data_IF_701322782290
#
_entry.id   IF_701322782290
#
_cell.length_a   1.000
_cell.length_b   1.000
_cell.length_c   1.000
_cell.angle_alpha   90.00
_cell.angle_beta   90.00
_cell.angle_gamma   90.00
#
_symmetry.space_group_name_H-M   'P 1'
#
loop_
_entity.id
_entity.type
_entity.pdbx_description
1 polymer ?
#
# COMPACT_ATOMS: atom_id res chain seq x y z
N UNK A 1 -32.38 41.34 48.51
CA UNK A 1 -32.17 39.74 48.25
C UNK A 1 -32.41 39.90 46.51
N UNK A 2 -31.54 39.61 46.18
CA UNK A 2 -31.01 39.98 43.93
C UNK A 2 -31.29 38.80 43.25
N UNK A 3 -32.36 38.10 42.94
CA UNK A 3 -32.52 36.36 42.66
C UNK A 3 -31.17 37.09 41.24
N UNK A 4 -30.12 36.27 41.38
CA UNK A 4 -29.49 35.82 40.53
C UNK A 4 -30.39 34.43 39.53
N UNK A 5 -30.97 34.60 38.17
CA UNK A 5 -30.96 33.59 37.25
C UNK A 5 -30.09 33.32 36.88
N UNK A 6 -29.62 31.94 36.72
CA UNK A 6 -28.78 30.81 36.10
C UNK A 6 -29.27 30.48 35.15
N UNK A 7 -28.98 31.09 33.57
CA UNK A 7 -29.37 30.49 32.38
C UNK A 7 -28.34 29.31 31.65
N UNK A 8 -28.46 28.24 31.57
CA UNK A 8 -27.71 27.28 31.73
C UNK A 8 -28.15 26.93 29.82
N UNK A 9 -26.83 27.19 29.05
CA UNK A 9 -27.19 27.16 27.53
C UNK A 9 -26.81 25.71 27.64
N UNK A 10 -27.23 24.97 27.19
CA UNK A 10 -26.78 23.88 26.76
C UNK A 10 -26.69 23.59 25.38
N UNK A 11 -25.38 23.79 24.75
CA UNK A 11 -24.97 23.31 23.68
C UNK A 11 -24.87 22.01 23.45
N UNK A 12 -26.09 21.61 22.05
CA UNK A 12 -26.44 20.23 21.64
C UNK A 12 -25.53 20.56 20.46
N UNK A 13 -24.03 20.15 20.77
CA UNK A 13 -23.33 19.75 19.33
C UNK A 13 -24.25 18.50 19.04
N UNK A 14 -24.91 18.98 17.93
CA UNK A 14 -24.84 18.27 17.04
C UNK A 14 -24.12 17.57 16.00
N UNK A 15 -23.41 16.22 16.33
CA UNK A 15 -22.67 15.36 15.48
C UNK A 15 -23.44 15.05 14.65
N UNK A 16 -23.24 15.64 13.58
CA UNK A 16 -23.95 15.41 11.86
C UNK A 16 -22.59 14.40 11.50
N UNK A 17 -23.63 12.99 11.45
CA UNK A 17 -22.78 12.10 10.57
C UNK A 17 -23.56 11.98 9.29
N UNK A 18 -23.06 11.88 8.67
CA UNK A 18 -22.90 11.66 7.16
C UNK A 18 -22.45 10.66 6.09
N UNK A 19 -23.85 9.44 6.10
CA UNK A 19 -23.80 8.60 5.57
C UNK A 19 -23.57 8.30 3.95
N UNK A 20 -23.40 7.71 3.45
CA UNK A 20 -23.58 7.51 1.67
C UNK A 20 -24.86 7.01 1.52
N UNK A 21 -25.08 8.51 0.22
CA UNK A 21 -26.68 8.67 -0.16
C UNK A 21 -26.50 8.80 -1.73
N UNK A 22 -27.84 8.29 -1.99
CA UNK A 22 -28.59 8.43 -3.54
C UNK A 22 -27.53 9.56 -4.59
N UNK A 23 -27.56 10.80 -3.71
CA UNK A 23 -26.53 11.24 -4.60
C UNK A 23 -25.93 12.22 -3.74
N UNK A 24 -24.73 12.58 -3.90
CA UNK A 24 -23.78 13.37 -3.02
C UNK A 24 -23.53 15.07 -3.54
N UNK A 25 -23.90 15.07 -4.87
CA UNK A 25 -23.01 16.12 -5.43
C UNK A 25 -23.33 17.63 -5.58
N UNK A 26 -24.58 17.80 -4.61
CA UNK A 26 -24.56 19.34 -4.28
C UNK A 26 -23.84 19.31 -2.82
N UNK A 27 -23.29 18.09 -1.95
CA UNK A 27 -23.09 18.19 -0.72
C UNK A 27 -21.23 17.79 -0.81
N UNK A 28 -20.89 17.07 -2.01
CA UNK A 28 -19.06 16.99 -2.35
C UNK A 28 -19.08 17.74 -3.72
N UNK A 29 -17.56 18.67 -3.12
CA UNK A 29 -17.81 19.95 -4.48
C UNK A 29 -16.25 19.49 -4.51
N UNK A 30 -15.93 19.62 -6.12
CA UNK A 30 -14.66 18.80 -6.29
C UNK A 30 -13.82 20.08 -6.53
N UNK A 31 -12.71 20.85 -5.24
CA UNK A 31 -12.51 22.38 -5.17
C UNK A 31 -11.22 22.10 -4.83
N UNK A 32 -10.59 20.89 -4.21
CA UNK A 32 -9.12 20.85 -3.38
C UNK A 32 -9.67 21.52 -1.56
N UNK A 33 -10.52 21.14 -1.85
CA UNK A 33 -10.93 21.92 0.09
C UNK A 33 -11.17 20.60 0.27
N UNK A 34 -11.57 19.51 1.77
CA UNK A 34 -11.94 18.53 1.60
C UNK A 34 -12.63 18.31 2.92
N UNK A 35 -13.30 19.77 3.64
CA UNK A 35 -14.19 19.97 4.51
C UNK A 35 -16.06 19.80 4.69
N UNK A 36 -16.20 19.32 3.58
CA UNK A 36 -17.74 19.16 3.27
C UNK A 36 -17.95 17.21 3.79
N UNK A 37 -16.92 16.82 3.61
CA UNK A 37 -16.25 15.23 4.27
C UNK A 37 -16.80 15.56 5.85
N UNK A 38 -17.74 15.08 6.27
CA UNK A 38 -17.73 13.79 7.38
C UNK A 38 -16.84 13.36 8.37
N UNK A 39 -17.26 13.93 9.99
CA UNK A 39 -16.11 12.56 10.77
C UNK A 39 -16.29 11.00 10.09
N UNK A 40 -17.22 10.43 9.88
CA UNK A 40 -17.70 9.38 9.45
C UNK A 40 -16.68 9.05 8.14
N UNK A 41 -16.49 10.03 7.16
CA UNK A 41 -16.28 9.57 5.76
C UNK A 41 -14.21 10.11 6.18
N UNK A 42 -13.59 10.05 7.81
CA UNK A 42 -12.34 10.39 7.33
C UNK A 42 -11.89 8.60 7.53
N UNK A 43 -11.13 8.22 7.35
CA UNK A 43 -10.62 6.41 6.99
C UNK A 43 -9.68 6.11 8.25
N UNK A 44 -8.60 7.72 8.49
CA UNK A 44 -7.46 7.44 9.08
C UNK A 44 -7.87 8.15 10.45
N UNK A 45 -9.06 7.41 10.87
CA UNK A 45 -9.51 8.20 12.27
C UNK A 45 -10.56 6.42 12.79
N UNK A 46 -10.33 6.44 14.47
CA UNK A 46 -11.22 5.42 14.93
C UNK A 46 -12.38 5.98 15.36
N UNK A 47 -13.03 5.10 15.72
CA UNK A 47 -14.94 5.42 16.31
C UNK A 47 -15.08 6.50 17.47
N UNK A 48 -14.21 6.73 17.80
CA UNK A 48 -13.57 7.98 19.02
C UNK A 48 -12.86 9.34 18.39
N UNK A 49 -12.91 9.76 16.87
CA UNK A 49 -12.38 10.62 16.19
C UNK A 49 -10.78 10.55 16.49
N UNK A 50 -10.53 9.98 17.17
CA UNK A 50 -8.46 9.37 17.45
C UNK A 50 -8.37 9.22 15.67
N UNK A 51 -6.87 10.37 16.10
CA UNK A 51 -6.32 9.94 14.23
C UNK A 51 -5.45 8.49 14.82
N UNK A 52 -5.69 7.87 13.43
CA UNK A 52 -5.01 6.49 13.11
C UNK A 52 -3.45 7.12 12.23
N UNK A 53 -3.33 8.38 12.21
CA UNK A 53 -2.22 8.44 11.13
C UNK A 53 -1.93 9.83 11.98
N UNK A 54 -0.56 10.45 12.46
CA UNK A 54 0.04 11.21 12.85
C UNK A 54 0.17 12.49 12.19
N UNK A 55 0.17 13.72 12.34
CA UNK A 55 0.35 14.85 11.10
C UNK A 55 1.72 15.15 11.26
N UNK A 56 2.61 14.62 11.61
CA UNK A 56 3.94 14.82 11.92
C UNK A 56 4.70 13.64 11.68
N UNK A 57 4.75 12.26 11.53
CA UNK A 57 5.67 11.92 11.43
C UNK A 57 6.51 11.03 9.89
N UNK A 58 6.35 12.15 8.98
CA UNK A 58 6.93 12.32 8.12
C UNK A 58 8.65 12.41 8.40
N UNK A 59 9.58 11.75 7.64
CA UNK A 59 10.85 11.93 7.94
C UNK A 59 11.29 13.81 7.58
N UNK A 60 10.43 13.87 6.23
CA UNK A 60 10.89 15.23 5.99
C UNK A 60 9.51 16.66 6.53
N UNK A 61 9.33 15.98 7.81
CA UNK A 61 8.67 16.90 8.90
C UNK A 61 6.82 17.35 7.94
N UNK A 62 6.09 18.28 9.11
CA UNK A 62 4.84 17.80 8.44
C UNK A 62 4.68 18.82 7.53
N UNK A 63 5.60 19.36 6.65
CA UNK A 63 5.25 20.23 5.07
C UNK A 63 5.35 18.76 4.26
N UNK A 64 5.73 17.77 4.51
CA UNK A 64 5.73 16.87 3.63
C UNK A 64 4.77 15.40 4.22
N UNK A 65 3.82 15.66 4.46
CA UNK A 65 3.07 14.50 5.58
C UNK A 65 1.71 13.90 5.10
N UNK A 66 1.12 13.14 5.31
CA UNK A 66 -0.17 13.00 5.00
C UNK A 66 -0.96 12.80 5.71
N UNK A 67 -2.35 13.32 5.80
CA UNK A 67 -2.61 13.49 7.52
C UNK A 67 -4.26 12.78 7.53
N UNK A 68 -4.63 12.30 6.23
CA UNK A 68 -6.00 12.20 6.12
C UNK A 68 -6.70 11.10 5.01
N UNK A 69 -6.98 9.96 4.73
CA UNK A 69 -7.61 9.50 3.56
C UNK A 69 -9.40 9.85 4.21
N UNK A 70 -9.91 10.35 2.71
CA UNK A 70 -11.37 10.67 2.67
C UNK A 70 -12.03 10.16 2.02
N UNK A 71 -12.95 9.14 1.77
CA UNK A 71 -14.11 8.77 0.98
C UNK A 71 -15.26 8.22 1.36
N UNK A 72 -16.19 8.50 0.93
CA UNK A 72 -17.79 8.37 0.07
C UNK A 72 -18.02 8.14 -0.43
N UNK A 73 -19.44 7.84 -0.81
CA UNK A 73 -20.15 7.64 -2.35
C UNK A 73 -21.17 8.00 -2.43
N UNK A 74 -22.43 7.61 -3.91
CA UNK A 74 -23.67 7.58 -4.07
C UNK A 74 -23.29 6.76 -4.95
N UNK A 75 -25.03 6.64 -5.46
CA UNK A 75 -25.31 5.55 -6.54
C UNK A 75 -24.40 5.72 -7.73
N UNK A 76 -23.73 7.06 -8.04
CA UNK A 76 -23.02 6.76 -9.43
C UNK A 76 -21.51 7.55 -9.12
N UNK A 77 -20.98 7.66 -8.47
CA UNK A 77 -19.67 8.17 -8.13
C UNK A 77 -19.12 7.84 -6.67
N UNK A 78 -17.73 7.36 -7.01
CA UNK A 78 -17.14 7.34 -5.75
C UNK A 78 -16.32 9.32 -5.58
N UNK A 79 -16.45 9.30 -4.36
CA UNK A 79 -15.46 10.71 -4.16
C UNK A 79 -14.60 10.27 -2.75
N UNK A 80 -13.25 10.89 -2.65
CA UNK A 80 -11.84 10.71 -2.39
C UNK A 80 -11.19 11.85 -2.24
N UNK A 81 -10.59 11.94 -0.90
CA UNK A 81 -9.70 13.29 -0.37
C UNK A 81 -8.54 12.52 0.20
N UNK A 82 -7.65 13.14 -0.14
CA UNK A 82 -6.32 13.30 0.25
C UNK A 82 -5.72 14.60 1.32
N UNK A 83 -6.08 14.23 2.56
CA UNK A 83 -6.03 15.91 2.84
C UNK A 83 -4.29 15.18 3.60
N UNK A 84 -3.65 16.77 3.25
CA UNK A 84 -1.75 16.58 3.61
C UNK A 84 -1.33 18.11 3.18
N UNK A 85 -0.06 17.82 3.58
CA UNK A 85 0.97 18.85 3.22
C UNK A 85 2.22 18.73 1.95
N UNK A 86 2.50 19.16 0.99
CA UNK A 86 3.71 18.55 0.06
C UNK A 86 4.22 20.08 0.22
N UNK A 87 5.74 20.32 -0.02
CA UNK A 87 6.67 21.42 -0.35
C UNK A 87 7.83 20.69 -0.74
N UNK A 88 7.10 20.93 -2.46
CA UNK A 88 8.34 20.67 -3.33
C UNK A 88 8.63 19.46 -4.06
N UNK A 89 7.45 18.67 -3.43
CA UNK A 89 6.89 17.31 -3.77
C UNK A 89 5.80 16.70 -4.11
N UNK A 90 5.42 15.18 -4.72
CA UNK A 90 4.59 14.56 -5.71
C UNK A 90 3.87 14.23 -3.92
N UNK A 91 2.56 13.86 -4.64
CA UNK A 91 1.30 13.51 -3.67
C UNK A 91 0.80 12.36 -4.34
N UNK A 92 0.85 11.27 -4.50
CA UNK A 92 0.39 9.56 -4.91
C UNK A 92 -1.16 8.98 -3.91
N UNK A 93 -2.15 8.81 -4.62
CA UNK A 93 -2.95 8.32 -3.86
C UNK A 93 -3.70 7.01 -4.89
N UNK A 94 -3.47 6.27 -4.37
CA UNK A 94 -3.61 4.51 -4.97
C UNK A 94 -4.84 3.96 -4.59
N UNK A 95 -5.56 3.29 -5.52
CA UNK A 95 -6.88 2.44 -5.63
C UNK A 95 -6.52 0.93 -6.23
N UNK A 96 -6.48 0.03 -5.41
CA UNK A 96 -6.97 -1.17 -5.81
C UNK A 96 -8.31 -1.77 -5.80
N UNK A 97 -8.45 -2.42 -6.23
CA UNK A 97 -9.95 -2.79 -6.71
C UNK A 97 -9.93 -4.27 -7.37
N UNK A 98 -8.77 -4.85 -7.63
CA UNK A 98 -8.81 -6.06 -8.81
C UNK A 98 -7.69 -7.22 -8.28
N UNK A 99 -7.69 -7.94 -7.70
CA UNK A 99 -6.91 -8.78 -7.05
C UNK A 99 -5.98 -9.72 -8.22
N UNK A 100 -6.24 -9.98 -9.77
CA UNK A 100 -5.69 -10.62 -10.70
C UNK A 100 -4.73 -9.56 -11.53
N UNK A 101 -4.64 -8.11 -11.27
CA UNK A 101 -3.58 -7.15 -11.75
C UNK A 101 -3.53 -6.03 -11.32
N UNK A 102 -2.58 -5.49 -11.51
CA UNK A 102 -2.11 -4.28 -11.58
C UNK A 102 -0.88 -3.77 -11.23
N UNK A 103 -0.32 -2.40 -10.62
CA UNK A 103 0.61 -2.33 -10.55
C UNK A 103 1.86 -2.94 -9.60
N UNK A 104 2.87 -3.33 -9.69
CA UNK A 104 3.87 -3.96 -8.59
C UNK A 104 5.06 -3.25 -8.40
N UNK A 105 5.54 -2.57 -9.69
CA UNK A 105 6.90 -1.36 -9.41
C UNK A 105 6.76 -0.48 -9.66
N UNK A 106 6.62 0.78 -9.31
CA UNK A 106 6.48 2.14 -10.19
C UNK A 106 7.68 2.35 -10.84
N UNK A 107 8.97 1.90 -10.77
CA UNK A 107 10.03 2.34 -11.39
C UNK A 107 9.53 2.13 -12.90
N UNK A 108 8.58 0.45 -13.27
CA UNK A 108 8.60 0.12 -14.92
C UNK A 108 7.33 0.86 -15.26
N UNK A 109 6.55 1.58 -14.96
CA UNK A 109 5.76 2.83 -15.21
C UNK A 109 6.32 3.86 -16.70
N UNK A 110 5.15 3.48 -17.40
CA UNK A 110 5.70 4.49 -18.96
C UNK A 110 5.51 6.21 -18.26
N UNK A 111 4.22 6.44 -16.86
CA UNK A 111 4.34 7.87 -16.39
C UNK A 111 4.89 7.59 -15.00
N UNK A 112 4.86 8.69 -14.04
CA UNK A 112 4.85 8.80 -12.56
C UNK A 112 6.24 8.08 -12.11
N UNK A 113 7.27 7.54 -12.75
CA UNK A 113 8.03 6.47 -12.30
C UNK A 113 9.03 6.93 -11.24
N UNK A 114 8.39 6.23 -9.85
CA UNK A 114 9.06 6.36 -8.65
C UNK A 114 9.62 4.97 -8.36
N UNK A 115 10.57 4.94 -6.85
CA UNK A 115 11.74 4.08 -6.71
C UNK A 115 10.57 3.57 -5.51
N UNK A 116 9.49 2.55 -5.94
CA UNK A 116 9.20 1.76 -4.39
C UNK A 116 8.02 1.10 -5.76
N UNK A 117 8.36 0.13 -4.29
CA UNK A 117 7.34 -1.09 -5.09
C UNK A 117 6.41 -1.57 -4.18
N UNK A 118 4.46 -2.32 -4.34
CA UNK A 118 3.91 -2.86 -3.93
C UNK A 118 4.46 -4.43 -3.33
N UNK A 119 3.35 -4.58 -2.11
CA UNK A 119 3.47 -5.85 -1.54
C UNK A 119 2.30 -6.30 -0.92
N UNK A 120 1.40 -7.07 -1.13
CA UNK A 120 0.42 -7.73 -0.61
C UNK A 120 -1.05 -6.92 -1.39
N UNK A 121 -0.57 -6.17 -2.34
CA UNK A 121 -1.73 -5.28 -3.10
C UNK A 121 -1.65 -4.82 -4.50
N UNK A 122 -1.81 -4.49 -5.52
CA UNK A 122 -1.37 -4.06 -6.94
C UNK A 122 -2.54 -3.04 -6.99
N UNK A 123 -2.54 -1.88 -7.26
CA UNK A 123 -3.15 -0.52 -7.45
C UNK A 123 -3.45 -0.95 -9.01
N UNK A 124 -4.91 -0.94 -9.11
CA UNK A 124 -5.17 -0.37 -10.97
C UNK A 124 -5.48 0.98 -11.23
N UNK A 125 -5.18 1.81 -10.51
CA UNK A 125 -5.82 3.84 -10.83
C UNK A 125 -4.47 4.06 -9.21
N UNK A 126 -4.36 5.14 -10.04
CA UNK A 126 -3.86 6.01 -9.45
C UNK A 126 -4.04 7.63 -9.16
N UNK A 127 -4.02 8.34 -8.43
CA UNK A 127 -4.18 9.71 -8.37
C UNK A 127 -2.57 10.47 -8.29
N UNK A 128 -2.49 11.47 -9.00
CA UNK A 128 -0.82 12.00 -9.02
C UNK A 128 -0.91 13.87 -9.09
N UNK A 129 -0.39 14.48 -8.43
CA UNK A 129 -0.46 15.74 -8.17
C UNK A 129 0.93 15.76 -7.54
N UNK A 130 1.36 17.58 -7.86
CA UNK A 130 2.69 17.95 -7.08
C UNK A 130 2.40 18.98 -6.60
N UNK A 131 3.40 19.66 -5.58
CA UNK A 131 3.16 21.04 -5.08
C UNK A 131 3.02 22.09 -6.27
N UNK A 132 1.86 22.71 -5.71
CA UNK A 132 1.15 23.97 -6.46
C UNK A 132 0.53 23.67 -8.11
N UNK A 133 0.02 22.26 -8.19
CA UNK A 133 -0.80 21.91 -9.03
C UNK A 133 -2.08 21.55 -8.46
N UNK A 134 -3.05 22.79 -9.10
CA UNK A 134 -4.51 22.53 -8.80
C UNK A 134 -5.35 21.56 -9.37
N UNK A 135 -5.01 20.60 -10.65
CA UNK A 135 -5.57 19.76 -10.89
C UNK A 135 -4.75 18.76 -11.26
N UNK A 136 -5.25 17.23 -10.20
CA UNK A 136 -4.44 15.88 -10.11
C UNK A 136 -4.95 15.59 -11.44
N UNK A 137 -4.03 14.66 -11.39
CA UNK A 137 -4.00 13.47 -12.69
C UNK A 137 -4.26 12.22 -12.14
N UNK A 138 -5.67 11.84 -12.91
CA UNK A 138 -5.83 10.51 -12.57
C UNK A 138 -5.64 9.46 -13.59
N UNK A 139 -5.07 8.39 -13.09
CA UNK A 139 -4.48 7.54 -14.06
C UNK A 139 -4.85 5.96 -13.94
N UNK A 140 -5.18 5.13 -15.13
CA UNK A 140 -5.34 3.70 -15.23
C UNK A 140 -4.26 2.65 -15.58
N UNK A 141 -3.93 1.38 -15.02
CA UNK A 141 -2.98 0.18 -15.59
C UNK A 141 -3.94 -0.18 -16.60
N UNK A 142 -3.29 -0.60 -18.15
CA UNK A 142 -3.36 -1.00 -19.17
C UNK A 142 -2.70 -2.42 -18.48
N UNK A 143 -3.93 -3.34 -18.86
CA UNK A 143 -3.77 -4.46 -19.40
C UNK A 143 -3.20 -4.96 -20.49
N UNK A 144 -2.08 -5.69 -20.55
CA UNK A 144 -0.65 -6.86 -21.16
C UNK A 144 0.29 -7.17 -20.35
N UNK A 145 1.64 -7.17 -21.44
CA UNK A 145 2.65 -7.66 -21.70
C UNK A 145 3.27 -6.74 -20.57
N UNK A 146 3.53 -5.08 -20.57
CA UNK A 146 4.29 -4.67 -20.14
C UNK A 146 3.70 -3.67 -19.21
N UNK A 147 4.15 -3.37 -18.16
CA UNK A 147 3.47 -2.39 -16.64
C UNK A 147 3.08 -0.81 -17.51
N UNK A 148 1.92 -0.19 -17.91
CA UNK A 148 1.58 0.36 -18.92
C UNK A 148 0.89 1.44 -17.97
N UNK A 149 0.50 2.17 -17.77
CA UNK A 149 -0.76 3.49 -17.53
C UNK A 149 -1.31 4.62 -18.51
N UNK A 150 -2.02 4.73 -18.69
CA UNK A 150 -3.07 6.03 -19.36
C UNK A 150 -3.90 6.98 -18.31
N UNK A 151 -3.38 7.94 -19.02
CA UNK A 151 -4.16 9.11 -18.34
C UNK A 151 -5.89 9.01 -18.41
N UNK A 152 -6.51 8.75 -17.69
CA UNK A 152 -7.90 9.25 -17.74
C UNK A 152 -8.18 10.84 -17.52
N UNK A 153 -8.79 11.40 -18.44
CA UNK A 153 -8.91 13.08 -18.27
C UNK A 153 -10.49 13.50 -17.93
N UNK A 154 -11.79 12.21 -18.16
CA UNK A 154 -13.08 12.51 -18.19
C UNK A 154 -13.44 12.62 -17.02
N UNK A 155 -12.12 13.09 -15.50
CA UNK A 155 -12.59 13.19 -13.91
C UNK A 155 -12.39 14.28 -13.80
N UNK A 156 -13.36 14.76 -12.28
CA UNK A 156 -13.31 15.90 -11.92
C UNK A 156 -12.20 15.72 -10.56
N UNK A 157 -11.02 16.22 -10.66
CA UNK A 157 -10.07 16.53 -9.53
C UNK A 157 -9.81 17.56 -9.59
N UNK A 158 -9.28 18.17 -8.21
CA UNK A 158 -9.00 19.60 -7.39
C UNK A 158 -7.78 19.24 -6.35
N UNK A 159 -6.94 20.52 -6.26
CA UNK A 159 -5.95 20.33 -4.99
C UNK A 159 -5.58 21.38 -4.85
N UNK A 160 -5.42 21.72 -3.41
CA UNK A 160 -5.01 23.01 -3.18
C UNK A 160 -3.50 22.44 -1.76
N UNK A 161 -2.89 22.06 -2.81
CA UNK A 161 -1.55 21.63 -2.17
C UNK A 161 -0.47 22.23 -2.43
N UNK A 162 -0.08 23.29 -1.52
CA UNK A 162 0.23 24.61 -2.14
C UNK A 162 1.39 25.22 -1.20
N UNK A 163 2.27 24.62 -1.27
CA UNK A 163 3.76 25.18 -0.23
C UNK A 163 3.77 25.51 0.31
N UNK A 164 3.44 24.37 1.46
CA UNK A 164 3.41 24.36 3.29
C UNK A 164 1.91 24.73 3.34
N UNK A 165 1.01 24.35 2.64
CA UNK A 165 -0.35 24.47 3.09
C UNK A 165 -0.55 23.17 4.04
N UNK A 166 -0.46 23.64 5.00
CA UNK A 166 -1.10 22.41 6.02
C UNK A 166 -2.40 21.94 5.99
N UNK A 167 -3.45 22.76 5.59
CA UNK A 167 -4.45 22.41 5.33
C UNK A 167 -5.05 21.12 3.80
N UNK A 168 -3.75 21.35 3.08
CA UNK A 168 -4.60 21.41 1.43
C UNK A 168 -4.82 19.82 1.48
N UNK A 169 -5.62 19.66 0.77
CA UNK A 169 -5.93 19.01 0.00
C UNK A 169 -6.01 18.59 -1.34
N UNK A 170 -6.27 17.30 -1.91
CA UNK A 170 -6.14 16.74 -3.29
C UNK A 170 -7.46 16.19 -3.00
N UNK A 171 -8.26 15.84 -4.06
CA UNK A 171 -9.69 15.73 -4.32
C UNK A 171 -9.54 14.82 -5.68
N UNK A 172 -10.85 13.81 -5.88
CA UNK A 172 -11.18 13.42 -6.79
C UNK A 172 -12.58 12.79 -6.92
N UNK A 173 -13.43 12.81 -7.69
CA UNK A 173 -15.02 12.43 -7.98
C UNK A 173 -14.87 11.29 -9.57
N UNK A 174 -14.94 9.73 -9.22
CA UNK A 174 -15.06 9.00 -10.20
C UNK A 174 -16.03 8.39 -10.35
N UNK A 175 -16.79 7.80 -11.79
CA UNK A 175 -17.63 7.37 -11.88
C UNK A 175 -17.46 5.82 -11.56
N UNK A 176 -18.66 4.64 -11.11
CA UNK A 176 -18.05 3.40 -10.78
C UNK A 176 -18.20 2.92 -12.68
N UNK A 177 -18.70 3.24 -13.16
CA UNK A 177 -17.95 2.77 -15.16
C UNK A 177 -17.36 2.97 -15.15
N UNK A 178 -15.93 4.32 -14.83
CA UNK A 178 -14.94 4.13 -15.11
C UNK A 178 -13.39 2.83 -14.35
N UNK A 179 -14.64 2.58 -12.77
CA UNK A 179 -13.79 2.22 -12.25
C UNK A 179 -13.67 0.65 -12.58
N UNK A 180 -15.20 0.10 -12.48
CA UNK A 180 -15.89 -1.42 -12.97
C UNK A 180 -15.87 -0.82 -14.69
N UNK A 181 -15.03 -1.50 -15.73
CA UNK A 181 -15.20 -1.31 -16.62
C UNK A 181 -15.07 -2.67 -17.59
N UNK A 182 -14.78 -2.81 -18.89
CA UNK A 182 -14.79 -3.70 -19.58
C UNK A 182 -15.51 -4.93 -19.28
N UNK A 183 -16.61 -5.06 -18.63
CA UNK A 183 -17.88 -5.94 -18.65
C UNK A 183 -17.53 -7.44 -17.70
N UNK A 184 -16.61 -8.16 -17.39
CA UNK A 184 -16.13 -8.63 -16.31
C UNK A 184 -15.95 -8.45 -15.33
N UNK A 185 -15.70 -7.64 -15.01
CA UNK A 185 -15.17 -6.90 -13.29
C UNK A 185 -16.21 -6.00 -13.10
N UNK A 186 -17.05 -6.78 -12.08
CA UNK A 186 -17.76 -6.09 -11.69
C UNK A 186 -17.81 -5.66 -10.07
N UNK A 187 -18.68 -4.59 -9.23
CA UNK A 187 -18.46 -4.66 -8.17
C UNK A 187 -19.00 -6.14 -7.45
N UNK A 188 -19.38 -6.58 -7.74
CA UNK A 188 -19.89 -7.79 -7.01
C UNK A 188 -19.04 -8.86 -6.75
N UNK A 189 -17.82 -9.19 -7.52
CA UNK A 189 -16.91 -9.89 -7.70
C UNK A 189 -15.90 -9.18 -6.99
N UNK A 190 -15.77 -7.76 -7.22
CA UNK A 190 -14.53 -7.03 -6.37
C UNK A 190 -15.44 -5.89 -5.43
N UNK A 191 -15.82 -6.07 -4.54
CA UNK A 191 -16.94 -5.53 -3.45
C UNK A 191 -16.26 -4.39 -2.93
N UNK A 192 -14.80 -4.22 -2.14
CA UNK A 192 -13.99 -3.60 -1.98
C UNK A 192 -13.22 -3.11 -2.67
N UNK A 193 -12.60 -1.87 -1.84
CA UNK A 193 -11.50 -0.71 -3.02
C UNK A 193 -10.14 -1.21 -1.27
N UNK A 194 -9.29 -0.95 -1.79
CA UNK A 194 -8.14 -0.94 -0.95
C UNK A 194 -7.45 0.97 -1.21
N UNK A 195 -7.13 1.53 -0.44
CA UNK A 195 -6.24 2.75 -0.59
C UNK A 195 -5.44 3.32 0.25
N UNK A 196 -4.58 3.87 -0.48
CA UNK A 196 -3.03 4.32 0.33
C UNK A 196 -2.66 5.85 -0.52
N UNK A 197 -2.17 6.72 0.64
CA UNK A 197 -1.28 7.92 0.16
C UNK A 197 -0.30 8.06 0.43
N UNK A 198 0.66 8.45 -0.33
CA UNK A 198 1.89 8.90 -0.44
C UNK A 198 2.57 9.50 -0.90
N UNK A 199 3.89 10.18 -0.16
CA UNK A 199 4.49 11.33 -0.38
C UNK A 199 6.06 11.23 -1.23
N UNK A 200 6.12 11.80 -1.94
CA UNK A 200 7.86 11.09 -2.67
C UNK A 200 7.95 12.61 -3.42
N UNK A 201 9.77 12.45 -3.28
CA UNK A 201 10.06 13.10 -3.67
C UNK A 201 10.14 13.65 -5.64
N UNK A 202 9.99 15.06 -5.68
CA UNK A 202 9.61 15.81 -7.08
C UNK A 202 10.36 14.89 -8.09
N UNK A 203 11.33 14.19 -8.13
CA UNK A 203 12.11 13.80 -9.71
C UNK A 203 11.53 11.95 -9.36
N UNK A 204 11.52 11.54 -10.71
CA UNK A 204 11.94 10.29 -11.90
C UNK A 204 12.40 9.52 -10.42
N UNK A 205 11.82 8.26 -10.28
CA UNK A 205 12.84 6.99 -9.63
C UNK A 205 13.22 7.49 -7.76
N UNK A 206 12.56 8.92 -7.91
CA UNK A 206 12.29 8.92 -6.29
C UNK A 206 11.26 8.09 -5.05
N UNK A 207 11.66 7.80 -3.90
CA UNK A 207 10.64 7.74 -3.22
C UNK A 207 10.46 8.41 -2.05
N UNK A 208 9.62 7.77 -1.04
CA UNK A 208 8.92 9.23 -0.21
C UNK A 208 9.29 9.03 1.22
N UNK A 209 9.30 10.56 2.04
CA UNK A 209 9.10 10.31 3.50
C UNK A 209 7.92 9.57 4.34
N UNK A 210 6.98 9.37 3.55
CA UNK A 210 5.83 9.63 4.30
C UNK A 210 4.59 8.55 3.53
N UNK A 211 3.92 7.72 4.19
CA UNK A 211 2.64 6.97 3.47
C UNK A 211 1.39 6.89 4.47
N UNK A 212 0.49 6.88 4.20
CA UNK A 212 -0.66 6.40 4.95
C UNK A 212 -1.65 5.56 4.51
N UNK A 213 -2.25 4.56 4.62
CA UNK A 213 -1.80 4.17 5.90
C UNK A 213 -0.49 4.04 6.74
N UNK A 214 0.47 4.08 7.59
CA UNK A 214 1.83 3.75 7.82
C UNK A 214 2.33 2.66 7.03
N UNK A 215 3.68 2.32 6.72
CA UNK A 215 4.15 1.45 6.69
C UNK A 215 4.46 0.29 7.20
N UNK A 216 4.20 -1.05 7.28
CA UNK A 216 4.64 -1.40 8.22
C UNK A 216 6.23 -1.86 8.21
N UNK A 217 6.95 -1.92 7.20
CA UNK A 217 8.55 -2.14 6.88
C UNK A 217 8.69 -0.16 7.43
N UNK A 218 8.04 0.51 7.43
CA UNK A 218 8.49 1.93 7.51
C UNK A 218 8.57 2.77 6.27
N UNK A 219 9.05 4.05 6.27
CA UNK A 219 9.71 4.93 5.13
C UNK A 219 10.86 5.22 5.23
N UNK A 220 11.90 6.23 4.35
CA UNK A 220 12.89 6.44 4.61
C UNK A 220 13.15 8.05 4.11
N UNK A 221 14.49 8.40 4.75
CA UNK A 221 14.66 9.78 4.57
C UNK A 221 15.32 10.12 3.13
N UNK A 222 15.89 9.15 2.53
CA UNK A 222 16.92 8.83 1.60
C UNK A 222 16.19 8.64 0.41
N UNK A 223 15.39 9.99 -0.53
CA UNK A 223 14.73 9.82 -1.73
C UNK A 223 15.18 8.60 -2.57
N UNK A 224 16.40 8.22 -2.91
CA UNK A 224 16.82 6.98 -3.79
C UNK A 224 16.88 5.86 -3.50
N UNK A 225 16.52 5.57 -2.21
CA UNK A 225 16.70 4.10 -1.88
C UNK A 225 15.18 3.72 -2.31
N UNK A 226 14.77 2.13 -2.66
CA UNK A 226 13.70 1.85 -2.85
C UNK A 226 12.72 1.55 -2.06
N UNK A 227 11.93 1.53 -1.60
CA UNK A 227 10.88 1.31 -0.81
C UNK A 227 10.16 0.32 -0.51
N UNK A 228 9.18 -0.54 0.13
CA UNK A 228 7.94 -1.63 -0.31
C UNK A 228 7.06 -1.22 0.31
N UNK A 229 6.25 -0.73 -0.07
CA UNK A 229 4.59 -0.68 0.48
C UNK A 229 3.53 -1.33 0.96
N UNK A 230 3.45 -1.96 2.13
CA UNK A 230 2.68 -3.16 2.26
C UNK A 230 1.64 -3.34 3.01
N UNK A 231 0.96 -1.88 3.34
CA UNK A 231 -0.05 -1.40 4.18
C UNK A 231 -1.10 -1.07 3.00
N UNK A 232 -2.89 -0.74 3.64
CA UNK A 232 -3.58 0.03 3.03
C UNK A 232 -4.74 -0.24 3.77
N UNK A 233 -5.57 0.82 3.30
CA UNK A 233 -7.10 0.52 4.01
C UNK A 233 -7.75 0.05 2.83
N UNK A 234 -9.02 -0.79 3.88
CA UNK A 234 -9.70 -1.69 2.98
C UNK A 234 -11.11 -1.13 3.24
N UNK A 235 -11.81 -0.64 1.88
CA UNK A 235 -13.51 -0.29 2.37
C UNK A 235 -14.40 -1.73 1.79
N UNK A 236 -15.12 -1.71 2.48
CA UNK A 236 -16.19 -2.82 1.85
C UNK A 236 -17.45 -1.89 1.13
N UNK A 237 -17.34 -1.97 -0.04
CA UNK A 237 -18.14 -0.75 -0.76
C UNK A 237 -19.73 -2.14 -1.06
N UNK A 238 -19.54 -3.07 -1.43
CA UNK A 238 -21.13 -4.10 -1.49
C UNK A 238 -20.94 -4.95 -0.58
N UNK A 239 -21.90 -5.07 0.84
CA UNK A 239 -21.65 -6.13 1.42
C UNK A 239 -23.07 -7.00 1.53
N UNK A 240 -23.88 -6.67 0.68
CA UNK A 240 -24.99 -7.48 0.59
C UNK A 240 -24.96 -8.50 -0.61
N UNK A 241 -24.04 -7.87 -1.87
CA UNK A 241 -23.42 -8.84 -3.33
C UNK A 241 -24.44 -8.53 -3.90
N UNK A 242 -25.19 -7.36 -4.61
CA UNK A 242 -26.03 -6.95 -4.67
C UNK A 242 -25.76 -6.59 -6.48
N UNK A 243 -24.34 -6.05 -6.35
CA UNK A 243 -23.55 -5.38 -7.61
C UNK A 243 -23.89 -4.00 -7.62
N UNK A 244 -24.56 -3.40 -6.47
CA UNK A 244 -24.14 -1.54 -6.27
C UNK A 244 -23.35 -1.54 -4.74
N UNK A 245 -23.06 -0.06 -4.98
CA UNK A 245 -22.61 0.35 -3.55
C UNK A 245 -23.70 0.33 -2.26
N UNK A 246 -23.44 -0.24 -1.32
CA UNK A 246 -24.33 0.13 -0.33
C UNK A 246 -24.51 1.57 0.43
N UNK A 247 -25.81 1.79 0.35
CA UNK A 247 -26.19 3.23 0.74
C UNK A 247 -26.64 3.39 2.04
N UNK A 248 -26.65 4.51 2.84
CA UNK A 248 -26.94 4.69 4.31
C UNK A 248 -25.66 3.96 4.85
N UNK A 249 -24.52 4.41 4.70
CA UNK A 249 -23.32 3.35 5.69
C UNK A 249 -22.26 4.52 6.04
N UNK A 250 -21.79 3.96 7.00
CA UNK A 250 -20.47 5.34 7.68
C UNK A 250 -19.32 4.83 6.67
N UNK A 251 -18.51 4.92 5.57
CA UNK A 251 -17.47 4.54 5.58
C UNK A 251 -16.60 4.26 5.93
N UNK A 252 -16.30 4.95 7.23
CA UNK A 252 -14.98 4.47 8.32
C UNK A 252 -15.49 3.08 9.22
N UNK A 253 -16.77 2.52 9.22
CA UNK A 253 -17.06 1.48 10.07
C UNK A 253 -17.33 0.24 8.94
N UNK A 254 -16.77 0.79 7.88
CA UNK A 254 -16.76 -0.32 6.35
C UNK A 254 -15.32 -0.89 6.14
N UNK A 255 -14.38 0.39 6.70
CA UNK A 255 -12.99 0.57 6.29
C UNK A 255 -12.26 -0.66 7.49
N UNK A 256 -11.59 -1.22 6.94
CA UNK A 256 -10.56 -2.54 7.67
C UNK A 256 -8.77 -2.31 7.30
N UNK A 257 -8.26 -2.54 7.87
CA UNK A 257 -6.51 -2.49 7.16
C UNK A 257 -6.07 -3.83 7.49
N UNK A 258 -4.94 -4.22 6.32
CA UNK A 258 -3.84 -5.17 6.50
C UNK A 258 -3.21 -4.88 7.96
N UNK A 259 -2.87 -3.82 8.57
CA UNK A 259 -1.97 -3.63 9.77
C UNK A 259 -2.98 -2.24 10.27
N UNK A 260 -3.76 -1.85 11.50
CA UNK A 260 -4.19 -0.87 11.88
C UNK A 260 -3.25 0.10 12.62
N UNK A 261 -3.05 1.43 11.71
CA UNK A 261 -1.93 2.53 12.72
C UNK A 261 -2.97 2.92 14.04
N UNK A 262 -1.92 4.01 14.97
CA UNK A 262 -1.00 4.18 14.89
C UNK A 262 -0.25 2.83 15.14
N UNK A 263 1.14 2.25 14.48
CA UNK A 263 2.31 1.33 15.14
C UNK A 263 3.11 1.58 14.78
N UNK A 264 4.51 1.22 15.45
CA UNK A 264 5.89 1.25 15.42
C UNK A 264 5.96 0.41 13.81
N UNK A 265 6.41 0.74 13.11
CA UNK A 265 6.93 0.52 11.81
C UNK A 265 8.43 -0.46 11.97
N UNK A 266 8.16 -1.82 11.49
CA UNK A 266 9.43 -3.11 11.60
C UNK A 266 10.20 -3.22 10.28
N UNK A 267 11.39 -2.82 10.01
CA UNK A 267 11.93 -3.16 8.72
C UNK A 267 12.47 -4.56 8.97
N UNK A 268 11.93 -5.30 7.85
CA UNK A 268 12.46 -6.94 7.20
C UNK A 268 13.50 -7.03 8.22
N UNK A 269 14.58 -7.93 9.04
CA UNK A 269 15.44 -8.58 9.77
C UNK A 269 15.47 -10.20 9.30
N UNK A 270 16.36 -10.53 8.65
CA UNK A 270 16.71 -12.41 8.53
C UNK A 270 17.29 -12.25 10.46
N UNK A 271 16.26 -13.13 10.74
CA UNK A 271 17.07 -13.31 12.56
C UNK A 271 18.17 -14.67 12.22
N UNK A 272 17.72 -15.55 11.49
CA UNK A 272 18.87 -17.14 11.75
C UNK A 272 18.20 -17.61 10.40
N UNK A 273 19.08 -18.85 10.03
CA UNK A 273 18.94 -19.93 9.11
C UNK A 273 18.66 -21.11 10.10
N UNK A 274 17.86 -22.05 10.17
CA UNK A 274 17.91 -23.08 10.93
C UNK A 274 18.20 -24.21 9.60
N UNK A 275 19.02 -25.05 9.84
CA UNK A 275 19.26 -25.87 9.42
C UNK A 275 18.55 -27.98 10.53
N UNK A 276 17.39 -28.33 9.71
CA UNK A 276 16.85 -29.63 10.08
C UNK A 276 17.85 -30.07 10.94
N UNK A 277 17.66 -30.43 12.13
CA UNK A 277 18.35 -31.74 12.99
C UNK A 277 20.54 -30.99 12.67
N UNK A 278 20.37 -29.38 12.61
CA UNK A 278 22.16 -29.01 12.36
C UNK A 278 22.85 -29.19 10.95
N UNK A 279 21.85 -29.95 10.59
CA UNK A 279 22.56 -30.37 9.22
C UNK A 279 23.07 -29.82 8.20
N UNK A 280 24.19 -29.12 8.34
CA UNK A 280 24.58 -28.27 7.12
C UNK A 280 25.30 -29.19 5.75
N UNK A 281 25.19 -30.11 6.29
CA UNK A 281 25.95 -31.13 5.38
C UNK A 281 24.92 -32.70 4.78
N UNK A 282 25.36 -32.57 3.53
CA UNK A 282 24.22 -33.99 3.45
C UNK A 282 24.92 -34.21 1.74
N UNK A 283 24.76 -35.64 1.41
CA UNK A 283 25.03 -36.63 0.22
C UNK A 283 24.73 -36.38 -0.99
N UNK A 284 23.94 -36.15 -2.01
CA UNK A 284 22.54 -36.05 -3.39
C UNK A 284 22.76 -37.20 -3.65
N UNK A 285 24.32 -37.86 -3.72
CA UNK A 285 24.20 -38.93 -4.39
C UNK A 285 23.84 -40.65 -3.06
N UNK A 286 23.37 -40.05 -1.93
CA UNK A 286 22.91 -40.83 -1.37
C UNK A 286 21.26 -40.73 -1.21
N UNK A 287 20.69 -39.79 -1.95
CA UNK A 287 19.65 -39.40 -1.80
C UNK A 287 19.02 -38.39 -0.66
N UNK A 288 20.53 -37.67 -0.12
CA UNK A 288 19.47 -37.00 0.85
C UNK A 288 19.66 -35.47 0.25
N UNK A 289 19.16 -34.65 1.40
CA UNK A 289 18.29 -33.46 0.96
C UNK A 289 19.07 -32.45 2.46
N UNK A 290 18.94 -31.38 1.91
CA UNK A 290 19.10 -30.35 3.24
C UNK A 290 18.12 -29.67 3.36
N UNK A 291 17.16 -29.58 4.57
CA UNK A 291 16.26 -28.94 4.69
C UNK A 291 16.39 -27.63 5.67
N UNK A 292 15.75 -26.55 5.40
CA UNK A 292 16.20 -25.42 6.48
C UNK A 292 14.84 -24.45 6.14
N UNK A 293 15.12 -23.57 7.46
CA UNK A 293 14.13 -22.52 7.68
C UNK A 293 14.51 -21.29 8.07
N UNK A 294 14.14 -20.26 7.90
CA UNK A 294 14.40 -18.64 7.81
C UNK A 294 13.85 -18.42 9.27
N UNK A 295 14.56 -17.79 10.08
CA UNK A 295 13.58 -16.95 11.06
C UNK A 295 13.31 -15.61 10.63
N UNK A 296 12.54 -14.96 10.49
CA UNK A 296 12.36 -13.23 10.74
C UNK A 296 11.69 -12.67 11.47
N UNK A 297 11.79 -11.77 11.78
CA UNK A 297 11.20 -10.87 12.89
C UNK A 297 9.80 -10.28 12.10
N UNK A 298 9.11 -10.65 11.20
CA UNK A 298 8.12 -10.60 10.46
C UNK A 298 7.90 -10.94 8.82
N UNK A 299 6.33 -11.46 8.77
CA UNK A 299 5.87 -12.23 8.00
C UNK A 299 6.55 -12.16 6.34
N UNK A 300 7.12 -12.59 5.70
CA UNK A 300 7.22 -11.45 3.63
C UNK A 300 7.62 -13.24 3.24
N UNK A 301 7.52 -13.35 1.79
CA UNK A 301 7.36 -14.21 1.32
C UNK A 301 9.07 -14.16 0.75
N UNK A 302 9.70 -15.18 0.49
CA UNK A 302 11.31 -15.65 0.04
C UNK A 302 11.61 -16.63 -1.13
N UNK A 303 11.90 -16.31 -2.05
CA UNK A 303 12.99 -17.29 -2.84
C UNK A 303 14.50 -17.42 -2.53
N UNK A 304 14.99 -18.37 -3.00
CA UNK A 304 15.88 -18.96 -1.82
C UNK A 304 16.91 -19.35 -3.12
N UNK A 305 17.91 -18.82 -3.79
CA UNK A 305 18.37 -18.79 -4.83
C UNK A 305 19.81 -19.63 -4.35
N UNK A 306 20.27 -20.50 -5.40
CA UNK A 306 21.71 -21.36 -4.97
C UNK A 306 22.74 -21.30 -5.87
N UNK A 307 23.87 -20.80 -5.44
CA UNK A 307 25.29 -20.80 -5.68
C UNK A 307 26.28 -21.66 -5.24
N UNK A 308 27.28 -21.66 -6.09
CA UNK A 308 28.52 -22.13 -5.47
C UNK A 308 29.63 -21.44 -5.17
N UNK A 309 30.54 -21.34 -5.01
CA UNK A 309 31.29 -20.19 -4.21
C UNK A 309 32.19 -19.34 -5.46
N UNK A 310 31.81 -19.82 -6.24
CA UNK A 310 32.46 -18.63 -7.61
C UNK A 310 31.43 -18.18 -7.76
N UNK A 311 30.01 -17.96 -7.15
CA UNK A 311 28.70 -17.10 -7.55
C UNK A 311 28.05 -17.74 -9.15
N UNK A 312 28.23 -19.07 -9.18
CA UNK A 312 27.62 -19.42 -10.45
C UNK A 312 26.23 -19.74 -9.91
N UNK A 313 25.37 -19.13 -10.66
CA UNK A 313 23.68 -19.91 -10.50
C UNK A 313 23.70 -21.49 -10.60
N UNK A 314 23.27 -21.96 -9.21
CA UNK A 314 22.77 -23.53 -9.53
C UNK A 314 21.53 -23.89 -9.80
N UNK A 315 20.37 -23.86 -8.73
CA UNK A 315 19.34 -23.92 -8.79
C UNK A 315 18.58 -22.65 -7.76
N UNK A 316 17.07 -23.48 -8.00
CA UNK A 316 16.62 -22.53 -6.41
C UNK A 316 16.35 -23.53 -5.14
N UNK A 317 16.13 -23.25 -4.43
CA UNK A 317 15.36 -24.29 -3.39
C UNK A 317 14.08 -24.55 -3.53
N UNK A 318 13.50 -25.83 -2.94
CA UNK A 318 12.05 -26.14 -2.67
C UNK A 318 11.06 -25.37 -1.87
N UNK A 319 10.18 -24.93 -1.96
CA UNK A 319 9.61 -24.17 -0.80
C UNK A 319 8.68 -25.63 -0.34
N UNK A 320 8.80 -25.55 0.79
CA UNK A 320 8.55 -26.74 1.50
C UNK A 320 7.58 -26.50 3.03
N UNK A 321 7.01 -24.89 2.52
CA UNK A 321 6.35 -24.56 3.56
C UNK A 321 6.66 -22.94 3.91
N UNK A 322 6.23 -22.54 4.99
CA UNK A 322 5.93 -21.19 5.08
C UNK A 322 7.47 -20.85 5.81
N UNK A 323 8.27 -19.99 5.41
CA UNK A 323 9.94 -19.90 5.63
C UNK A 323 10.59 -21.05 5.61
N UNK A 324 10.49 -22.16 4.60
CA UNK A 324 10.86 -23.60 4.62
C UNK A 324 11.02 -23.70 3.65
N UNK A 325 12.13 -24.28 2.80
CA UNK A 325 12.91 -24.89 2.05
C UNK A 325 13.93 -26.58 1.95
N UNK A 326 13.77 -27.13 1.34
CA UNK A 326 14.73 -27.91 0.65
C UNK A 326 15.40 -27.90 -0.64
N UNK A 327 16.73 -28.86 -0.44
CA UNK A 327 17.64 -28.49 -1.26
C UNK A 327 18.21 -29.98 -1.39
N UNK A 328 18.23 -31.21 -3.31
CA UNK A 328 18.62 -31.92 -3.05
C UNK A 328 20.03 -32.38 -3.73
N UNK A 329 20.45 -31.24 -3.81
CA UNK A 329 21.74 -30.80 -4.42
C UNK A 329 22.07 -31.31 -5.92
N UNK A 330 20.71 -30.88 -6.44
CA UNK A 330 20.44 -30.94 -8.44
C UNK A 330 20.76 -29.66 -8.89
N UNK A 331 21.19 -29.66 -9.62
CA UNK A 331 21.01 -28.18 -10.39
C UNK A 331 19.65 -27.94 -11.66
N UNK A 332 19.60 -26.94 -12.08
CA UNK A 332 18.46 -26.93 -12.80
C UNK A 332 17.81 -28.07 -14.37
N UNK A 333 18.74 -28.83 -14.17
CA UNK A 333 18.88 -29.91 -15.54
C UNK A 333 18.89 -31.12 -14.93
N UNK A 334 18.83 -30.96 -13.77
CA UNK A 334 17.98 -32.24 -12.71
C UNK A 334 19.81 -33.04 -12.13
N UNK A 335 20.52 -32.98 -12.84
CA UNK A 335 22.18 -33.54 -12.29
C UNK A 335 22.62 -32.80 -10.59
N UNK A 336 23.21 -34.18 -10.09
CA UNK A 336 23.52 -33.92 -9.06
C UNK A 336 25.42 -32.91 -9.34
N UNK A 337 25.29 -31.87 -8.34
CA UNK A 337 26.34 -31.20 -8.39
C UNK A 337 27.41 -31.23 -7.08
N UNK A 338 28.32 -30.99 -7.98
CA UNK A 338 30.42 -31.91 -7.23
C UNK A 338 29.89 -31.80 -5.46
N UNK A 339 30.91 -32.38 -5.30
CA UNK A 339 31.12 -32.30 -3.89
C UNK A 339 31.91 -30.94 -3.58
N UNK A 340 31.61 -29.65 -2.21
CA UNK A 340 31.61 -28.45 -2.39
C UNK A 340 31.02 -27.71 -1.29
N UNK A 341 31.46 -26.42 -1.62
CA UNK A 341 30.68 -25.20 -0.84
C UNK A 341 29.83 -24.76 -1.55
N UNK A 342 27.89 -24.33 -0.96
CA UNK A 342 27.31 -23.76 -1.21
C UNK A 342 26.81 -22.66 -1.04
N UNK A 343 26.48 -21.16 -1.32
CA UNK A 343 25.84 -20.47 -0.69
C UNK A 343 23.90 -19.86 -1.27
N UNK A 344 23.53 -20.18 0.08
CA UNK A 344 22.13 -19.57 -0.11
C UNK A 344 21.53 -18.26 -0.29
N UNK A 345 21.59 -17.51 -0.98
CA UNK A 345 20.59 -16.25 -0.90
C UNK A 345 19.45 -16.21 -1.29
N UNK A 346 19.05 -15.36 -0.02
CA UNK A 346 17.64 -15.58 0.36
C UNK A 346 17.16 -14.21 0.02
N UNK A 347 15.89 -14.01 -0.82
CA UNK A 347 15.58 -12.53 -1.88
C UNK A 347 13.79 -12.76 -1.45
N UNK A 348 13.70 -11.46 -0.60
CA UNK A 348 12.54 -11.16 -0.27
C UNK A 348 11.76 -11.03 -1.28
N UNK A 349 10.68 -11.15 -1.58
CA UNK A 349 9.53 -10.95 -2.86
C UNK A 349 8.96 -9.40 -2.67
N UNK A 350 8.98 -9.05 -1.43
CA UNK A 350 8.80 -7.59 -0.88
C UNK A 350 10.25 -7.17 -2.04
N UNK A 351 11.42 -7.20 -1.81
CA UNK A 351 12.27 -6.07 -2.66
C UNK A 351 12.95 -5.24 -1.07
N UNK A 352 12.52 -5.84 -0.09
CA UNK A 352 13.32 -5.31 1.03
C UNK A 352 14.37 -5.40 1.12
N UNK A 353 15.54 -4.68 0.94
CA UNK A 353 16.94 -5.14 0.88
C UNK A 353 17.40 -5.90 2.53
N UNK A 354 17.00 -6.98 2.58
CA UNK A 354 18.01 -8.08 3.48
C UNK A 354 18.86 -9.33 2.91
N UNK A 355 19.75 -8.37 2.00
CA UNK A 355 20.89 -9.70 2.58
C UNK A 355 20.95 -10.23 3.41
N UNK A 356 20.89 -11.73 3.61
CA UNK A 356 21.64 -12.22 4.53
C UNK A 356 21.99 -13.52 3.82
N UNK A 357 23.56 -14.16 3.52
CA UNK A 357 23.95 -15.19 2.56
C UNK A 357 24.21 -16.22 4.28
N UNK A 358 24.34 -17.60 3.43
CA UNK A 358 24.33 -17.84 4.73
C UNK A 358 24.96 -19.72 3.59
N UNK A 359 25.81 -20.56 4.22
CA UNK A 359 26.58 -21.47 3.79
C UNK A 359 26.36 -22.62 3.86
N UNK A 360 26.28 -23.50 2.60
CA UNK A 360 26.12 -24.85 3.29
C UNK A 360 27.16 -26.08 2.66
N UNK A 361 27.41 -26.79 2.84
CA UNK A 361 28.68 -27.62 2.83
C UNK A 361 28.01 -29.19 2.22
N UNK A 362 28.09 -29.57 0.97
CA UNK A 362 27.72 -30.38 0.20
C UNK A 362 29.04 -31.93 0.17
N UNK A 363 28.66 -32.81 0.85
CA UNK A 363 29.62 -34.12 0.85
C UNK A 363 30.02 -35.31 -0.39
#
# INVERSE_FOLDING_TARGET
MRNFIILFFFIFVSFCFAETAPDLSERIIIDGISDEFSIDENILKDTLGNLLESPTDSFWGEYNDVKQIKATWDENYLYLAVDGCSWGNNVLFFIDIYADYGIEDMSETNAWQRSFKFYNFNPDFFVGTWDTNDIPQFWQVTEGSSMTVEQITSVDAAATLNTGNLNGAMEIKITWDTLYYGGERSMQNYPSIKLLALITGSSDFSSGPDCAPDNLGGMTNDATQMIVIDNYAEILIDKDNDGNPDMSVEPNKRTSFLKRPPFEAMPLLIQNVIFTNGQKTFAPSLGEEVLFTLETNRGSDFDVEIFDLNGKFINFAENNGILNWKWNGKNEIGNAVPFGIYILRFIANSGEVSHKETVVIIK
#
